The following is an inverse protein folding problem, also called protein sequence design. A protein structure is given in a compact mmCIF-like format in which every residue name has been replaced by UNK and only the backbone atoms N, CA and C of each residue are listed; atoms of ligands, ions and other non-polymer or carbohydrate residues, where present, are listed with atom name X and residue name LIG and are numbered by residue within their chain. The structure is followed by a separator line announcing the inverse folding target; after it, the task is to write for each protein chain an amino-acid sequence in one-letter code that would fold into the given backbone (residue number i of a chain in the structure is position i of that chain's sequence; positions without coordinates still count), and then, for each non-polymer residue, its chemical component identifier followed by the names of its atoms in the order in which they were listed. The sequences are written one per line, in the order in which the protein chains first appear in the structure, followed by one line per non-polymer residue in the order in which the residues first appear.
data_IF_364719382721
#
_entry.id   IF_364719382721
#
_cell.length_a   1.000
_cell.length_b   1.000
_cell.length_c   1.000
_cell.angle_alpha   90.00
_cell.angle_beta   90.00
_cell.angle_gamma   90.00
#
_symmetry.space_group_name_H-M   'P 1'
#
loop_
_entity.id
_entity.type
_entity.pdbx_description
1 polymer ?
#
# COMPACT_ATOMS: atom_id res chain seq x y z
N UNK A 1 -22.98 -3.92 -30.22
CA UNK A 1 -23.19 -2.26 -29.87
C UNK A 1 -21.73 -2.29 -30.92
N UNK A 2 -21.82 -1.82 -31.95
CA UNK A 2 -20.70 -1.22 -32.88
C UNK A 2 -20.76 0.57 -32.69
N UNK A 3 -19.43 0.87 -32.84
CA UNK A 3 -19.19 2.21 -32.66
C UNK A 3 -18.49 2.88 -34.74
N UNK A 4 -20.06 3.53 -35.32
CA UNK A 4 -19.89 3.42 -36.47
C UNK A 4 -19.99 5.41 -36.94
N UNK A 5 -20.34 5.70 -35.83
CA UNK A 5 -20.14 7.04 -35.57
C UNK A 5 -18.86 8.15 -35.24
N UNK A 6 -18.59 9.07 -35.45
CA UNK A 6 -17.81 9.87 -34.63
C UNK A 6 -18.37 10.39 -32.86
N UNK A 7 -19.54 10.45 -32.99
CA UNK A 7 -20.22 10.96 -31.81
C UNK A 7 -21.46 10.39 -31.84
N UNK A 8 -21.57 9.06 -30.82
CA UNK A 8 -23.12 8.06 -31.03
C UNK A 8 -23.16 7.74 -29.22
N UNK A 9 -24.39 7.72 -29.04
CA UNK A 9 -25.38 7.74 -27.51
C UNK A 9 -25.99 6.42 -27.63
N UNK A 10 -25.16 5.49 -26.47
CA UNK A 10 -26.12 4.40 -26.64
C UNK A 10 -26.96 4.63 -24.87
N UNK A 11 -28.68 3.90 -25.17
CA UNK A 11 -29.25 3.88 -23.89
C UNK A 11 -30.01 2.87 -23.87
N UNK A 12 -29.83 2.34 -22.54
CA UNK A 12 -30.70 1.25 -22.02
C UNK A 12 -31.88 1.67 -21.39
N UNK A 13 -32.86 0.73 -21.46
CA UNK A 13 -33.80 0.70 -20.11
C UNK A 13 -33.53 -0.06 -18.94
N UNK A 14 -33.53 0.16 -17.71
CA UNK A 14 -33.33 -0.59 -16.84
C UNK A 14 -34.14 -0.99 -15.67
N UNK A 15 -34.60 -2.05 -14.69
CA UNK A 15 -35.76 -2.10 -14.05
C UNK A 15 -35.20 -1.55 -12.75
N UNK A 16 -33.73 -1.41 -12.32
CA UNK A 16 -33.17 -0.96 -11.09
C UNK A 16 -31.72 0.07 -11.33
N UNK A 17 -31.94 0.89 -10.59
CA UNK A 17 -30.01 1.50 -11.16
C UNK A 17 -29.54 0.27 -10.64
N UNK A 18 -28.38 0.15 -11.84
CA UNK A 18 -27.14 -1.29 -11.33
C UNK A 18 -26.19 -0.51 -10.51
N UNK A 19 -25.43 -1.26 -9.90
CA UNK A 19 -24.75 -1.07 -8.73
C UNK A 19 -23.42 -0.87 -9.27
N UNK A 20 -22.47 -1.13 -10.33
CA UNK A 20 -21.72 -0.73 -11.15
C UNK A 20 -22.19 -1.13 -12.51
N UNK A 21 -21.49 0.09 -13.44
CA UNK A 21 -21.32 -0.08 -15.06
C UNK A 21 -20.03 -0.08 -15.33
N UNK A 22 -19.62 -1.51 -15.88
CA UNK A 22 -18.15 -1.54 -16.27
C UNK A 22 -18.20 -1.60 -17.35
N UNK A 23 -17.72 -0.22 -18.32
CA UNK A 23 -17.53 -0.39 -19.65
C UNK A 23 -16.25 -1.00 -20.04
N UNK A 24 -16.04 -1.91 -20.94
CA UNK A 24 -14.51 -2.44 -21.41
C UNK A 24 -13.92 -2.99 -20.25
N UNK A 25 -14.71 -3.92 -19.75
CA UNK A 25 -14.07 -5.02 -18.92
C UNK A 25 -12.81 -5.31 -19.25
N UNK A 26 -12.84 -5.82 -20.22
CA UNK A 26 -11.72 -6.79 -21.18
C UNK A 26 -10.67 -5.98 -21.84
N UNK A 27 -10.53 -4.46 -21.81
CA UNK A 27 -9.19 -3.93 -22.22
C UNK A 27 -8.57 -4.04 -22.97
N UNK A 28 -9.56 -4.28 -24.59
CA UNK A 28 -9.34 -4.44 -25.69
C UNK A 28 -9.22 -3.35 -26.57
N UNK A 29 -10.21 -2.47 -26.07
CA UNK A 29 -10.66 -1.07 -27.02
C UNK A 29 -9.30 -0.32 -26.99
N UNK A 30 -8.19 0.56 -27.55
CA UNK A 30 -7.53 1.73 -27.37
C UNK A 30 -8.65 3.05 -27.23
N UNK A 31 -8.66 3.34 -26.02
CA UNK A 31 -9.51 4.57 -25.93
C UNK A 31 -8.72 5.35 -24.47
N UNK A 32 -9.47 6.70 -24.91
CA UNK A 32 -9.26 7.47 -23.28
C UNK A 32 -10.57 6.89 -23.12
N UNK A 33 -10.52 6.74 -21.79
CA UNK A 33 -11.89 6.49 -20.71
C UNK A 33 -12.10 7.52 -19.48
N UNK A 34 -13.70 8.32 -19.59
CA UNK A 34 -13.79 8.94 -18.69
C UNK A 34 -15.42 8.61 -18.45
N UNK A 35 -15.52 8.08 -16.81
CA UNK A 35 -16.47 7.88 -16.17
C UNK A 35 -16.78 8.85 -15.01
N UNK A 36 -18.03 8.88 -14.41
CA UNK A 36 -18.12 9.56 -13.08
C UNK A 36 -18.83 8.20 -12.10
N UNK A 37 -17.77 8.06 -11.32
CA UNK A 37 -18.61 6.89 -10.27
C UNK A 37 -18.61 7.12 -8.88
N UNK A 38 -19.10 6.90 -8.12
CA UNK A 38 -19.19 7.18 -6.91
C UNK A 38 -18.46 6.64 -6.00
N UNK A 39 -17.80 7.00 -4.93
CA UNK A 39 -17.28 5.73 -3.58
C UNK A 39 -17.73 4.27 -3.76
N UNK A 40 -19.35 4.62 -3.67
CA UNK A 40 -19.58 3.25 -3.33
C UNK A 40 -19.70 2.28 -4.44
N UNK A 41 -19.44 2.52 -5.54
CA UNK A 41 -19.60 1.77 -6.98
C UNK A 41 -17.58 1.65 -7.17
N UNK A 42 -16.66 2.26 -6.87
CA UNK A 42 -15.76 1.71 -6.99
C UNK A 42 -15.40 0.60 -6.00
N UNK A 43 -15.64 0.76 -4.59
CA UNK A 43 -15.64 -0.21 -3.29
C UNK A 43 -16.42 -1.33 -3.70
N UNK A 44 -17.44 -1.45 -4.54
CA UNK A 44 -18.10 -2.61 -5.11
C UNK A 44 -17.53 -3.47 -6.36
N UNK A 45 -17.08 -2.56 -7.20
CA UNK A 45 -16.03 -2.51 -8.33
C UNK A 45 -14.68 -3.50 -7.42
N UNK A 46 -13.80 -3.14 -6.64
CA UNK A 46 -12.98 -3.72 -5.67
C UNK A 46 -13.89 -4.87 -5.81
N UNK A 47 -14.79 -4.94 -4.69
CA UNK A 47 -15.32 -6.57 -4.26
C UNK A 47 -15.69 -7.79 -5.35
N UNK A 48 -16.08 -6.89 -5.96
CA UNK A 48 -16.51 -8.15 -7.18
C UNK A 48 -15.82 -7.59 -8.13
N UNK A 49 -14.42 -7.29 -8.30
CA UNK A 49 -13.26 -8.08 -9.71
C UNK A 49 -12.97 -9.15 -8.76
N UNK A 50 -12.54 -9.77 -10.42
CA UNK A 50 -11.16 -10.70 -10.29
C UNK A 50 -10.01 -9.87 -10.91
N UNK A 51 -10.11 -9.04 -11.56
CA UNK A 51 -8.90 -8.56 -12.32
C UNK A 51 -8.13 -7.74 -11.23
N UNK A 52 -6.90 -7.84 -11.74
CA UNK A 52 -6.22 -7.01 -10.86
C UNK A 52 -6.00 -5.35 -10.72
N UNK A 53 -6.38 -5.23 -12.56
CA UNK A 53 -6.25 -3.95 -12.33
C UNK A 53 -7.76 -3.11 -12.19
N UNK A 54 -8.50 -3.73 -11.81
CA UNK A 54 -10.24 -3.26 -11.75
C UNK A 54 -9.86 -2.34 -10.42
N UNK A 55 -9.43 -4.03 -9.46
CA UNK A 55 -8.69 -3.05 -8.11
C UNK A 55 -8.56 -2.29 -8.12
N UNK A 56 -6.94 -2.20 -8.48
CA UNK A 56 -6.37 -1.17 -8.34
C UNK A 56 -6.62 0.18 -8.70
N UNK A 57 -7.68 0.35 -9.84
CA UNK A 57 -8.08 1.47 -10.48
C UNK A 57 -9.22 1.84 -8.96
N UNK A 58 -9.68 0.97 -8.66
CA UNK A 58 -10.67 1.21 -7.69
C UNK A 58 -10.15 1.83 -6.24
N UNK A 59 -8.90 1.39 -5.87
CA UNK A 59 -8.48 1.79 -5.08
C UNK A 59 -7.76 2.96 -5.11
N UNK A 60 -7.08 3.20 -6.21
CA UNK A 60 -6.78 4.47 -6.34
C UNK A 60 -7.66 5.31 -6.58
N UNK A 61 -8.68 5.35 -7.37
CA UNK A 61 -9.78 5.97 -7.44
C UNK A 61 -10.16 7.01 -5.84
N UNK A 62 -10.52 6.18 -4.96
CA UNK A 62 -10.55 6.18 -3.70
C UNK A 62 -9.55 6.52 -2.21
N UNK A 63 -8.28 6.50 -2.84
CA UNK A 63 -6.86 6.81 -1.98
C UNK A 63 -7.36 7.64 -0.50
N UNK A 64 -8.11 9.27 -1.17
CA UNK A 64 -8.21 10.40 -0.65
C UNK A 64 -9.55 10.76 -0.08
N UNK A 65 -10.38 9.62 -0.15
CA UNK A 65 -11.45 9.41 -0.03
C UNK A 65 -11.78 8.48 1.54
N UNK A 66 -12.76 9.51 2.06
CA UNK A 66 -12.86 8.61 3.78
C UNK A 66 -13.98 7.84 4.33
N UNK A 67 -14.07 7.69 4.98
CA UNK A 67 -15.61 6.49 5.72
C UNK A 67 -15.25 5.29 5.88
N UNK A 68 -16.34 4.42 6.35
CA UNK A 68 -16.19 3.28 6.82
C UNK A 68 -16.19 2.50 6.08
N UNK A 69 -16.81 2.41 4.46
CA UNK A 69 -16.63 1.70 3.83
C UNK A 69 -15.48 1.80 2.78
N UNK A 70 -14.15 2.85 3.03
CA UNK A 70 -13.18 2.54 2.68
C UNK A 70 -12.22 2.32 3.26
N UNK A 71 -12.48 2.54 4.62
CA UNK A 71 -11.41 1.72 5.50
C UNK A 71 -11.54 0.17 5.39
N UNK A 72 -12.69 -0.40 4.92
CA UNK A 72 -12.94 -1.99 5.15
C UNK A 72 -12.35 -2.21 4.12
N UNK A 73 -12.38 -1.61 2.79
CA UNK A 73 -11.88 -2.09 1.37
C UNK A 73 -10.13 -2.12 1.08
N UNK A 74 -10.08 -1.27 2.15
CA UNK A 74 -7.90 -1.18 2.36
C UNK A 74 -7.85 -2.03 3.02
N UNK A 75 -8.52 -2.70 4.31
CA UNK A 75 -8.22 -3.61 4.92
C UNK A 75 -8.36 -4.90 4.44
N UNK A 76 -9.29 -4.70 3.09
CA UNK A 76 -9.21 -6.22 2.69
C UNK A 76 -8.54 -6.33 1.54
N UNK A 77 -7.66 -4.94 0.81
CA UNK A 77 -6.68 -5.25 0.08
C UNK A 77 -5.16 -5.65 0.67
N UNK A 78 -4.91 -5.27 1.47
CA UNK A 78 -3.82 -5.93 2.59
C UNK A 78 -3.89 -7.61 2.76
N UNK A 79 -4.78 -7.81 2.24
CA UNK A 79 -4.88 -9.66 2.40
C UNK A 79 -5.20 -10.10 1.12
N UNK A 80 -5.59 -9.31 0.13
CA UNK A 80 -5.37 -9.64 -1.48
C UNK A 80 -4.12 -10.58 -1.93
N UNK A 81 -4.88 -12.11 -2.81
CA UNK A 81 -3.57 -12.47 -3.25
C UNK A 81 -2.70 -11.50 -3.96
N UNK A 82 -2.47 -10.57 -4.55
CA UNK A 82 -1.80 -9.74 -5.49
C UNK A 82 -0.76 -8.73 -4.56
N UNK A 83 0.37 -9.30 -4.57
CA UNK A 83 1.52 -8.06 -3.50
C UNK A 83 1.18 -6.99 -3.62
N UNK A 84 1.39 -5.84 -5.05
CA UNK A 84 0.77 -4.83 -5.13
C UNK A 84 -0.28 -4.39 -4.20
N UNK A 85 -1.51 -5.08 -4.48
CA UNK A 85 -3.33 -4.82 -3.76
C UNK A 85 -2.80 -4.79 -2.04
N UNK A 86 -1.67 -5.38 -2.13
CA UNK A 86 -1.58 -5.78 -0.51
C UNK A 86 -0.74 -4.36 0.18
N UNK A 87 0.52 -4.42 -0.51
CA UNK A 87 1.36 -3.09 -0.31
C UNK A 87 0.21 -1.36 -0.29
N UNK A 88 -0.56 -1.32 -1.87
CA UNK A 88 -1.50 -0.30 -1.36
C UNK A 88 -2.49 -0.27 -0.27
N UNK A 89 -3.03 -1.54 0.01
CA UNK A 89 -4.04 -1.76 1.01
C UNK A 89 -3.23 -0.97 2.60
N UNK A 90 -1.97 -1.49 2.90
CA UNK A 90 -1.26 -1.40 3.67
C UNK A 90 -1.18 0.68 3.89
N UNK A 91 -0.68 1.01 3.06
CA UNK A 91 -0.25 2.82 2.72
C UNK A 91 -1.42 3.12 2.79
N UNK A 92 -2.70 3.04 2.45
CA UNK A 92 -4.33 3.43 2.67
C UNK A 92 -4.85 3.17 4.24
N UNK A 93 -4.58 2.12 4.83
CA UNK A 93 -5.06 1.54 6.47
C UNK A 93 -4.98 2.41 7.43
N UNK A 94 -5.79 2.70 8.18
CA UNK A 94 -6.09 3.43 8.96
C UNK A 94 -5.26 2.70 10.28
N UNK A 95 -4.53 3.01 11.05
CA UNK A 95 -3.82 2.37 12.40
C UNK A 95 -4.03 2.42 13.55
N UNK A 96 -6.29 1.75 13.27
CA UNK A 96 -6.37 0.80 14.73
C UNK A 96 -5.77 -0.58 14.95
N UNK A 97 -5.31 -1.24 16.41
CA UNK A 97 -4.42 -2.01 16.61
C UNK A 97 -4.55 -3.41 15.87
N UNK A 98 -6.23 -3.71 15.43
CA UNK A 98 -6.30 -4.29 14.30
C UNK A 98 -5.39 -5.28 13.66
N UNK A 99 -5.54 -3.64 12.50
CA UNK A 99 -4.83 -2.81 11.33
C UNK A 99 -3.21 -3.27 11.84
N UNK A 100 -3.01 -2.65 12.85
CA UNK A 100 -1.18 -2.63 13.17
C UNK A 100 -1.01 -3.81 13.31
N UNK A 101 -1.70 -4.56 14.17
CA UNK A 101 -1.21 -6.51 14.05
C UNK A 101 -1.26 -7.16 12.91
N UNK A 102 -1.98 -6.82 11.63
CA UNK A 102 -1.23 -7.30 10.45
C UNK A 102 -0.73 -7.03 9.94
N UNK A 103 -0.35 -5.15 10.01
CA UNK A 103 0.73 -4.64 9.28
C UNK A 103 2.55 -5.42 9.51
N UNK A 104 2.38 -5.33 11.32
CA UNK A 104 3.49 -6.39 12.16
C UNK A 104 3.49 -7.83 10.93
N UNK A 105 2.55 -8.05 11.17
CA UNK A 105 2.81 -9.78 10.44
C UNK A 105 3.43 -9.51 9.40
N UNK A 106 2.33 -8.64 8.38
CA UNK A 106 3.01 -8.62 6.58
C UNK A 106 4.62 -8.07 6.71
N UNK A 107 5.05 -7.20 7.63
CA UNK A 107 6.39 -6.84 7.66
C UNK A 107 7.36 -7.76 7.93
N UNK A 108 7.18 -8.79 8.18
CA UNK A 108 8.18 -9.78 8.69
C UNK A 108 7.55 -11.04 7.36
N UNK A 109 6.51 -11.38 7.43
CA UNK A 109 5.66 -12.88 6.22
C UNK A 109 5.58 -12.64 5.25
N UNK A 110 5.52 -11.21 5.07
CA UNK A 110 5.38 -11.37 3.36
C UNK A 110 6.13 -11.90 2.22
N UNK A 111 5.55 -12.59 1.59
CA UNK A 111 6.72 -13.20 0.78
C UNK A 111 7.49 -12.25 -0.60
N UNK A 112 7.01 -10.74 -0.73
CA UNK A 112 7.09 -9.75 -1.30
C UNK A 112 7.69 -8.34 -0.57
N UNK A 113 8.93 -7.89 -1.16
CA UNK A 113 9.76 -7.39 -0.47
C UNK A 113 9.00 -5.94 -0.35
N UNK A 114 8.22 -5.58 -1.27
CA UNK A 114 7.62 -4.26 -1.44
C UNK A 114 6.06 -3.79 -0.35
N UNK A 115 5.93 -5.31 0.18
CA UNK A 115 4.49 -5.07 1.14
C UNK A 115 5.53 -5.13 2.46
N UNK A 116 6.85 -5.99 2.78
CA UNK A 116 7.22 -5.77 4.13
C UNK A 116 7.80 -3.92 3.84
N UNK A 117 8.26 -3.14 3.25
CA UNK A 117 8.82 -2.12 2.85
C UNK A 117 7.52 -1.41 3.07
N UNK A 118 6.42 -0.92 2.68
CA UNK A 118 5.13 -0.42 2.55
C UNK A 118 4.78 -0.73 4.35
N UNK A 119 4.83 -2.01 4.85
CA UNK A 119 4.78 -2.18 6.22
C UNK A 119 5.51 -1.51 7.17
N UNK A 120 7.00 -1.36 6.72
CA UNK A 120 7.98 -0.57 8.15
C UNK A 120 7.73 0.53 7.78
N UNK A 121 7.51 0.92 6.78
CA UNK A 121 7.10 2.43 6.71
C UNK A 121 5.77 2.99 7.15
N UNK A 122 4.40 2.24 7.52
CA UNK A 122 3.38 2.22 8.09
C UNK A 122 3.68 1.89 9.67
N UNK A 123 4.71 1.13 10.08
CA UNK A 123 4.84 0.67 11.67
C UNK A 123 5.95 2.61 12.16
N UNK A 124 6.53 3.08 11.03
CA UNK A 124 7.50 3.96 11.26
C UNK A 124 6.54 5.41 11.45
N UNK A 125 5.61 5.48 10.45
CA UNK A 125 4.29 6.37 10.83
C UNK A 125 3.70 6.22 11.76
N UNK A 126 3.53 5.46 12.34
CA UNK A 126 2.68 5.11 13.64
C UNK A 126 3.24 5.83 14.51
N UNK A 127 4.86 5.28 14.92
CA UNK A 127 5.60 5.75 15.96
C UNK A 127 5.74 4.51 17.03
N UNK A 128 5.18 3.62 17.52
CA UNK A 128 5.01 3.01 18.50
C UNK A 128 6.11 2.51 18.48
N UNK A 129 6.98 2.82 19.71
CA UNK A 129 7.97 2.02 20.46
C UNK A 129 8.50 0.64 20.56
N UNK A 130 6.68 0.17 20.83
CA UNK A 130 6.99 -1.22 20.85
C UNK A 130 7.35 -1.89 19.46
N UNK A 131 7.18 -1.35 18.24
CA UNK A 131 8.17 -1.77 17.42
C UNK A 131 8.96 -1.82 16.94
N UNK A 132 9.75 -1.05 17.61
CA UNK A 132 11.28 -1.35 17.67
C UNK A 132 11.79 -3.05 17.26
N UNK A 133 11.61 -4.17 18.51
CA UNK A 133 11.96 -4.93 18.31
C UNK A 133 11.96 -5.98 17.34
N UNK A 134 10.77 -5.57 16.33
CA UNK A 134 10.49 -6.07 15.05
C UNK A 134 11.43 -5.55 14.29
N UNK A 135 11.41 -4.68 13.73
CA UNK A 135 12.27 -3.35 12.96
C UNK A 135 13.72 -4.19 13.02
N UNK A 136 14.15 -4.43 14.38
CA UNK A 136 15.89 -4.99 14.37
C UNK A 136 15.38 -6.29 13.84
N UNK A 137 14.57 -7.26 14.03
CA UNK A 137 14.47 -8.31 13.18
C UNK A 137 14.72 -8.46 11.73
N UNK A 138 13.85 -7.76 10.68
CA UNK A 138 13.96 -7.55 9.41
C UNK A 138 15.66 -6.78 9.57
N UNK A 139 16.52 -5.73 10.62
CA UNK A 139 17.15 -5.64 10.05
C UNK A 139 18.44 -6.75 9.67
N UNK A 140 18.37 -8.08 10.53
CA UNK A 140 19.08 -8.74 11.00
C UNK A 140 19.03 -9.66 9.83
N UNK A 141 17.63 -10.13 9.52
CA UNK A 141 17.27 -11.59 8.81
C UNK A 141 16.39 -11.46 7.58
N UNK A 142 16.41 -9.94 6.98
CA UNK A 142 15.34 -9.83 5.65
C UNK A 142 16.89 -9.67 4.77
N UNK A 143 16.65 -10.58 3.39
CA UNK A 143 17.08 -10.30 2.07
C UNK A 143 17.19 -9.56 1.64
N UNK A 144 16.18 -8.44 1.88
CA UNK A 144 16.17 -7.41 0.68
C UNK A 144 17.12 -5.84 1.97
N UNK A 145 18.09 -5.80 1.28
CA UNK A 145 18.49 -4.13 1.78
C UNK A 145 17.34 -3.00 1.26
N UNK A 146 16.81 -3.20 0.66
CA UNK A 146 15.66 -1.67 0.89
C UNK A 146 14.82 -2.41 2.02
N UNK A 147 14.12 -3.61 2.94
CA UNK A 147 13.56 -3.78 4.00
C UNK A 147 14.40 -3.33 4.94
N UNK A 148 15.84 -3.75 4.83
CA UNK A 148 16.43 -3.51 5.87
C UNK A 148 16.26 -1.82 6.35
N UNK A 149 16.72 -1.30 4.96
CA UNK A 149 17.07 0.46 4.80
C UNK A 149 15.22 0.88 5.66
N UNK A 150 14.50 0.54 5.02
CA UNK A 150 12.98 1.12 5.54
C UNK A 150 13.02 0.50 6.82
N UNK A 151 12.95 -0.53 7.98
CA UNK A 151 13.22 -0.99 8.65
C UNK A 151 14.30 -0.32 9.91
N UNK A 152 15.46 0.59 9.69
CA UNK A 152 16.20 1.04 9.87
C UNK A 152 15.60 2.71 9.65
N UNK A 153 14.88 3.05 8.83
CA UNK A 153 14.11 4.29 8.22
C UNK A 153 13.08 4.12 9.68
N UNK A 154 11.99 3.10 10.04
CA UNK A 154 11.71 3.33 11.38
C UNK A 154 11.99 3.15 12.18
N UNK A 155 12.83 2.59 12.88
CA UNK A 155 13.32 3.31 13.80
C UNK A 155 14.20 4.37 14.23
N UNK A 156 14.52 5.31 13.11
CA UNK A 156 14.79 6.63 13.14
C UNK A 156 13.69 7.68 13.42
N UNK A 157 12.52 7.23 12.68
CA UNK A 157 11.28 8.05 12.89
C UNK A 157 10.34 7.47 14.14
N UNK A 158 10.56 6.51 14.85
CA UNK A 158 10.27 6.27 16.13
C UNK A 158 11.35 7.12 17.08
N UNK A 159 12.07 6.45 17.09
CA UNK A 159 13.98 6.99 18.27
C UNK A 159 14.56 7.03 17.70
N UNK A 160 15.07 8.17 17.63
CA UNK A 160 16.49 8.80 17.55
C UNK A 160 17.91 8.05 18.25
N UNK A 161 18.01 8.16 19.84
CA UNK A 161 18.37 7.59 20.25
C UNK A 161 18.80 5.99 19.96
N UNK A 162 18.05 5.10 19.61
CA UNK A 162 18.40 3.62 19.26
C UNK A 162 18.49 3.91 17.79
N UNK A 163 18.35 4.54 16.60
CA UNK A 163 18.44 4.77 16.06
C UNK A 163 19.89 5.26 15.41
N UNK A 164 20.64 5.96 16.40
CA UNK A 164 22.12 6.01 16.79
C UNK A 164 22.84 5.02 16.92
N UNK A 165 22.29 4.34 17.73
CA UNK A 165 22.86 2.92 18.38
C UNK A 165 22.79 1.81 17.40
N UNK A 166 21.69 1.58 16.58
CA UNK A 166 21.87 0.67 15.67
C UNK A 166 23.00 1.28 14.35
N UNK A 167 22.92 2.42 14.40
CA UNK A 167 23.61 2.98 12.93
C UNK A 167 25.06 2.81 13.11
N UNK A 168 25.69 3.31 14.40
CA UNK A 168 26.90 2.75 14.88
C UNK A 168 27.43 1.05 14.51
N UNK A 169 26.34 0.18 14.81
CA UNK A 169 26.78 -1.06 14.65
C UNK A 169 26.58 -1.67 13.34
N UNK A 170 26.16 -0.96 12.16
CA UNK A 170 26.44 -1.15 10.80
C UNK A 170 27.02 -0.62 9.88
N UNK A 171 28.10 0.42 10.17
CA UNK A 171 28.99 1.35 9.55
C UNK A 171 29.75 0.20 8.54
N UNK A 172 29.65 -0.75 8.61
CA UNK A 172 30.45 -1.82 7.90
C UNK A 172 29.30 -1.88 6.48
N UNK A 173 28.46 -1.63 6.41
CA UNK A 173 27.45 -2.21 5.62
C UNK A 173 28.12 -1.75 4.15
N UNK A 174 27.69 -2.94 3.27
CA UNK A 174 28.27 -2.86 1.67
C UNK A 174 26.63 -1.81 0.84
N UNK A 175 26.20 -1.81 1.88
CA UNK A 175 24.74 -1.40 0.70
C UNK A 175 24.60 0.51 0.61
N UNK A 176 25.24 1.18 -0.31
CA UNK A 176 24.46 2.32 -0.49
C UNK A 176 23.84 3.31 -0.07
N UNK A 177 22.50 2.67 -0.23
CA UNK A 177 21.46 3.15 0.45
C UNK A 177 21.28 2.94 1.93
N UNK A 178 21.78 2.00 2.73
CA UNK A 178 21.89 1.84 4.29
C UNK A 178 22.85 2.96 4.60
N UNK A 179 23.95 2.69 4.29
CA UNK A 179 25.25 3.78 4.36
C UNK A 179 24.39 5.47 4.38
N UNK A 180 24.25 5.62 3.24
CA UNK A 180 22.84 7.20 3.41
C UNK A 180 22.41 7.41 4.39
N UNK A 181 21.63 6.50 4.64
CA UNK A 181 20.84 6.72 6.04
C UNK A 181 21.50 6.69 7.51
N UNK A 182 22.62 6.13 7.47
CA UNK A 182 23.22 5.85 8.81
C UNK A 182 24.30 7.35 8.53
N UNK A 183 24.53 8.42 7.69
CA UNK A 183 24.93 9.41 7.65
C UNK A 183 24.07 10.45 8.17
N UNK A 184 22.57 10.52 7.63
CA UNK A 184 21.20 10.93 7.54
C UNK A 184 21.20 10.96 9.45
N UNK A 185 21.11 9.83 9.98
CA UNK A 185 20.93 9.65 11.75
C UNK A 185 22.03 10.41 12.60
N UNK A 186 23.24 10.07 11.65
CA UNK A 186 24.36 11.03 12.84
C UNK A 186 24.84 12.42 12.65
N UNK A 187 24.10 12.92 11.63
CA UNK A 187 23.57 14.25 10.80
C UNK A 187 22.64 14.52 11.91
N UNK A 188 21.51 14.25 11.77
CA UNK A 188 20.50 14.34 12.58
C UNK A 188 20.75 14.54 14.69
N UNK A 189 21.75 13.70 15.01
CA UNK A 189 21.93 13.66 16.25
C UNK A 189 23.05 14.76 16.69
N UNK A 190 24.06 15.62 15.83
CA UNK A 190 24.82 16.45 16.22
C UNK A 190 24.46 17.80 16.24
#
# INVERSE_FOLDING_TARGET
MEMINRRQVFSFELPEKPELIQFEADRVLLCERSESRTVDEYIYQFEHSSQFQDKYDALQAIEYETGAGVKRVFRKAMLDPFWMLRAKGIENSDSSEEVLQTVRRLALEDPNANVRIAAFEKIGQNGDVSDIPLARTAMEEDPSDAVVYTALEAIFAIDLETAVSVAKTMQETNSDLIRSLIEEIFVASG
#
